data_IF_846802393981
#
_entry.id   IF_846802393981
#
_cell.length_a   1.000
_cell.length_b   1.000
_cell.length_c   1.000
_cell.angle_alpha   90.00
_cell.angle_beta   90.00
_cell.angle_gamma   90.00
#
_symmetry.space_group_name_H-M   'P 1'
#
loop_
_entity.id
_entity.type
_entity.pdbx_description
1 polymer ?
#
# COMPACT_ATOMS: atom_id res chain seq x y z
N UNK A 1 42.93 0.95 32.09
CA UNK A 1 41.84 1.08 31.79
C UNK A 1 41.23 1.17 30.30
N UNK A 2 40.71 -0.08 29.82
CA UNK A 2 39.96 -0.20 28.56
C UNK A 2 38.80 0.13 28.51
N UNK A 3 38.32 1.57 28.06
CA UNK A 3 37.11 2.16 27.81
C UNK A 3 36.15 0.62 26.79
N UNK A 4 34.93 0.11 27.33
CA UNK A 4 33.94 -0.61 26.51
C UNK A 4 33.40 0.54 25.65
N UNK A 5 33.58 0.78 24.58
CA UNK A 5 32.65 1.54 23.78
C UNK A 5 31.11 0.71 24.06
N UNK A 6 29.93 1.05 24.33
CA UNK A 6 29.44 0.66 24.14
C UNK A 6 28.70 0.42 22.27
N UNK A 7 28.04 -0.82 21.99
CA UNK A 7 27.94 -0.83 20.69
C UNK A 7 26.79 -0.29 20.33
N UNK A 8 27.31 1.12 19.23
CA UNK A 8 26.52 2.07 18.72
C UNK A 8 25.57 1.12 17.90
N UNK A 9 23.84 1.93 18.19
CA UNK A 9 22.41 1.36 17.80
C UNK A 9 22.36 1.39 16.37
N UNK A 10 22.38 0.17 15.91
CA UNK A 10 22.34 -0.07 14.16
C UNK A 10 21.40 1.45 13.49
N UNK A 11 21.69 1.90 12.72
CA UNK A 11 21.14 2.64 11.97
C UNK A 11 19.42 2.44 11.17
N UNK A 12 18.95 3.31 11.33
CA UNK A 12 17.86 2.89 10.03
C UNK A 12 17.67 1.82 9.38
N UNK A 13 18.54 2.74 8.11
CA UNK A 13 18.91 2.36 7.06
C UNK A 13 19.94 0.96 6.91
N UNK A 14 20.53 0.53 8.38
CA UNK A 14 20.88 -0.70 8.27
C UNK A 14 19.69 -1.29 8.80
N UNK A 15 19.31 -1.40 9.70
CA UNK A 15 18.01 -2.02 9.74
C UNK A 15 17.34 -2.68 9.14
N UNK A 16 16.10 -1.85 7.71
CA UNK A 16 16.34 -2.29 6.64
C UNK A 16 16.67 -3.75 5.87
N UNK A 17 17.80 -3.25 5.31
CA UNK A 17 19.31 -4.28 4.93
C UNK A 17 19.24 -5.44 5.69
N UNK A 18 19.27 -5.28 7.32
CA UNK A 18 19.50 -6.97 7.80
C UNK A 18 17.66 -7.30 7.89
N UNK A 19 16.77 -6.89 8.03
CA UNK A 19 15.35 -7.41 8.68
C UNK A 19 14.75 -7.75 7.02
N UNK A 20 15.13 -6.93 6.38
CA UNK A 20 14.23 -7.38 4.81
C UNK A 20 15.10 -7.03 3.67
N UNK A 21 16.16 -8.05 3.28
CA UNK A 21 16.79 -7.04 2.10
C UNK A 21 16.14 -6.83 0.96
N UNK A 22 15.15 -7.73 0.69
CA UNK A 22 14.72 -7.95 -0.61
C UNK A 22 13.61 -6.83 -0.86
N UNK A 23 12.76 -6.52 0.31
CA UNK A 23 11.91 -5.46 0.02
C UNK A 23 12.43 -4.04 0.11
N UNK A 24 13.74 -4.16 1.16
CA UNK A 24 14.96 -2.77 0.68
C UNK A 24 15.52 -2.76 -0.46
N UNK A 25 15.97 -3.64 -1.26
CA UNK A 25 16.67 -3.61 -2.35
C UNK A 25 15.26 -3.54 -3.50
N UNK A 26 14.50 -4.19 -3.33
CA UNK A 26 13.11 -3.80 -4.12
C UNK A 26 12.89 -2.63 -4.41
N UNK A 27 12.67 -1.96 -3.54
CA UNK A 27 12.20 -0.19 -2.94
C UNK A 27 13.24 0.51 -3.69
N UNK A 28 14.68 0.19 -3.37
CA UNK A 28 15.26 0.94 -4.08
C UNK A 28 15.37 0.99 -5.61
N UNK A 29 15.33 -0.22 -6.44
CA UNK A 29 15.55 -0.47 -7.75
C UNK A 29 14.16 0.57 -8.08
N UNK A 30 13.34 0.54 -7.60
CA UNK A 30 11.78 1.31 -7.71
C UNK A 30 12.26 2.69 -7.78
N UNK A 31 12.69 3.19 -6.64
CA UNK A 31 12.85 4.78 -6.55
C UNK A 31 14.10 5.01 -7.87
N UNK A 32 14.76 3.94 -8.42
CA UNK A 32 15.57 4.62 -9.11
C UNK A 32 15.30 4.79 -10.49
N UNK A 33 13.86 3.44 -10.72
CA UNK A 33 13.11 3.47 -12.07
C UNK A 33 12.12 4.58 -12.13
N UNK A 34 11.86 5.43 -11.52
CA UNK A 34 11.56 6.53 -10.98
C UNK A 34 12.05 7.81 -12.60
N UNK A 35 13.19 7.66 -12.28
CA UNK A 35 14.14 8.68 -13.16
C UNK A 35 13.77 8.95 -14.85
N UNK A 36 13.93 7.13 -15.19
CA UNK A 36 13.85 7.24 -16.69
C UNK A 36 11.89 7.05 -16.89
N UNK A 37 11.58 7.13 -15.89
CA UNK A 37 9.78 7.44 -16.24
C UNK A 37 9.22 8.51 -16.08
N UNK A 38 10.37 9.70 -15.36
CA UNK A 38 10.22 11.52 -15.37
C UNK A 38 10.47 11.77 -16.36
N UNK A 39 11.74 11.18 -16.82
CA UNK A 39 12.15 11.53 -18.94
C UNK A 39 11.17 11.18 -19.30
N UNK A 40 10.80 10.02 -19.33
CA UNK A 40 9.39 9.64 -20.35
C UNK A 40 8.25 10.66 -20.24
N UNK A 41 7.55 11.64 -19.17
CA UNK A 41 6.87 12.39 -18.63
C UNK A 41 7.14 13.21 -19.65
N UNK A 42 8.67 14.09 -19.70
CA UNK A 42 9.15 15.09 -20.18
C UNK A 42 9.24 15.10 -22.07
N UNK A 43 9.45 14.07 -22.28
CA UNK A 43 10.01 13.27 -23.89
C UNK A 43 8.57 12.96 -24.57
N UNK A 44 7.96 12.71 -23.86
CA UNK A 44 6.41 12.09 -24.52
C UNK A 44 4.93 12.96 -24.06
N UNK A 45 4.70 13.21 -25.61
CA UNK A 45 3.44 14.22 -25.12
C UNK A 45 1.87 13.75 -24.74
N UNK A 46 2.08 12.08 -25.20
CA UNK A 46 0.71 11.55 -24.92
C UNK A 46 0.23 11.64 -23.82
N UNK A 47 -1.52 11.85 -24.13
CA UNK A 47 -2.29 11.40 -22.89
C UNK A 47 -3.31 10.03 -22.56
N UNK A 48 -3.41 9.88 -21.71
CA UNK A 48 -4.42 9.29 -21.17
C UNK A 48 -5.85 9.83 -20.46
N UNK A 49 -6.44 10.16 -21.57
CA UNK A 49 -8.09 10.87 -21.00
C UNK A 49 -7.36 12.25 -21.07
N UNK A 50 -7.38 13.07 -19.89
CA UNK A 50 -6.93 14.59 -19.49
C UNK A 50 -5.46 14.32 -19.42
N UNK A 51 -4.79 13.61 -18.33
CA UNK A 51 -3.76 13.25 -17.56
C UNK A 51 -2.58 12.57 -18.67
N UNK A 52 -1.09 12.90 -18.28
CA UNK A 52 -0.60 12.17 -18.69
C UNK A 52 0.00 10.84 -18.81
N UNK A 53 0.49 10.32 -19.61
CA UNK A 53 0.63 8.48 -20.02
C UNK A 53 0.93 8.16 -18.82
N UNK A 54 2.36 8.70 -18.76
CA UNK A 54 3.79 8.01 -17.66
C UNK A 54 2.91 8.21 -15.73
N UNK A 55 2.47 9.06 -15.83
CA UNK A 55 1.80 10.08 -14.46
C UNK A 55 0.99 8.41 -13.58
N UNK A 56 0.06 7.86 -14.34
CA UNK A 56 -0.24 6.15 -13.26
C UNK A 56 1.36 5.21 -13.08
N UNK A 57 2.22 5.06 -14.21
CA UNK A 57 3.41 4.16 -13.89
C UNK A 57 4.23 4.94 -12.58
N UNK A 58 4.49 6.15 -12.32
CA UNK A 58 4.86 7.07 -11.63
C UNK A 58 3.99 7.18 -10.17
N UNK A 59 2.48 7.36 -10.48
CA UNK A 59 1.53 6.93 -9.05
C UNK A 59 2.13 5.61 -8.57
N UNK A 60 2.39 4.74 -9.28
CA UNK A 60 2.35 3.44 -8.76
C UNK A 60 3.65 3.04 -8.40
N UNK A 61 4.91 3.41 -9.10
CA UNK A 61 6.00 3.54 -8.34
C UNK A 61 6.40 4.32 -7.12
N UNK A 62 5.53 5.43 -6.82
CA UNK A 62 5.94 6.03 -5.49
C UNK A 62 5.32 4.89 -4.02
N UNK A 63 4.00 4.74 -4.75
CA UNK A 63 3.20 3.87 -3.78
C UNK A 63 3.58 2.27 -3.65
N UNK A 64 4.44 1.48 -4.40
CA UNK A 64 5.07 0.38 -4.27
C UNK A 64 6.36 0.47 -3.33
N UNK A 65 6.94 1.46 -3.92
CA UNK A 65 8.25 1.94 -3.08
C UNK A 65 8.13 2.26 -1.18
N UNK A 66 6.70 3.03 -0.87
CA UNK A 66 6.40 3.19 0.31
C UNK A 66 5.78 2.05 1.04
N UNK A 67 4.99 1.33 0.64
CA UNK A 67 4.78 -0.11 1.03
C UNK A 67 5.76 -1.01 1.43
N UNK A 68 6.90 -1.14 0.85
CA UNK A 68 8.25 -1.89 0.19
C UNK A 68 9.13 -1.55 1.69
N UNK A 69 8.92 -0.17 1.63
CA UNK A 69 10.19 0.37 2.53
C UNK A 69 8.61 0.32 3.92
N UNK A 70 7.74 0.33 4.03
CA UNK A 70 7.42 0.20 5.03
C UNK A 70 7.07 -1.34 5.95
N UNK A 71 6.82 -2.19 5.25
CA UNK A 71 6.91 -3.83 4.84
C UNK A 71 8.53 -3.78 5.90
N UNK A 72 9.21 -3.37 5.54
CA UNK A 72 10.81 -3.74 5.67
C UNK A 72 10.83 -3.01 6.98
N UNK A 73 10.51 -2.24 7.44
CA UNK A 73 10.68 -1.12 8.37
C UNK A 73 9.81 -2.05 9.56
N UNK A 74 9.25 -2.81 9.14
CA UNK A 74 7.94 -3.50 10.46
C UNK A 74 9.20 -4.94 10.89
N UNK A 75 9.43 -5.34 9.39
CA UNK A 75 9.85 -7.18 9.41
C UNK A 75 10.90 -7.29 10.66
N UNK A 76 11.25 -6.12 11.35
CA UNK A 76 12.20 -6.67 12.64
C UNK A 76 11.28 -6.38 14.01
N UNK A 77 9.77 -6.61 13.80
CA UNK A 77 9.22 -7.39 14.66
C UNK A 77 8.42 -8.81 14.55
N UNK A 78 9.10 -9.33 13.20
CA UNK A 78 8.52 -10.59 12.54
C UNK A 78 9.32 -11.81 13.66
N UNK A 79 8.74 -12.90 14.01
CA UNK A 79 9.54 -14.26 15.01
C UNK A 79 10.64 -14.09 13.93
N UNK A 80 11.74 -14.20 14.72
CA UNK A 80 13.05 -14.34 13.96
C UNK A 80 13.23 -16.42 13.18
N UNK A 81 12.78 -17.06 13.82
CA UNK A 81 12.81 -18.37 13.12
C UNK A 81 11.61 -18.19 11.86
N UNK A 82 10.97 -17.19 11.78
CA UNK A 82 9.75 -16.43 10.50
C UNK A 82 10.74 -16.32 9.64
N UNK A 83 11.44 -15.13 9.89
CA UNK A 83 12.54 -14.69 9.39
C UNK A 83 13.66 -15.76 8.57
N UNK A 84 14.21 -16.40 8.66
CA UNK A 84 14.98 -17.51 8.72
C UNK A 84 14.78 -18.48 7.45
N UNK A 85 13.24 -18.87 7.77
CA UNK A 85 12.43 -19.74 7.16
C UNK A 85 12.46 -19.70 5.77
N UNK A 86 12.61 -20.84 4.96
CA UNK A 86 12.74 -21.18 3.73
C UNK A 86 11.16 -20.40 2.73
N UNK A 87 10.01 -21.00 3.94
CA UNK A 87 8.78 -20.45 3.36
C UNK A 87 8.85 -19.12 3.21
N UNK A 88 9.18 -17.94 4.34
CA UNK A 88 9.31 -16.70 4.39
C UNK A 88 9.67 -15.96 3.43
N UNK A 89 11.15 -16.67 3.10
CA UNK A 89 11.84 -16.04 1.48
C UNK A 89 11.42 -16.44 0.25
N UNK A 90 10.77 -17.57 0.23
CA UNK A 90 9.78 -17.83 -0.86
C UNK A 90 8.70 -17.15 -1.14
N UNK A 91 7.86 -16.95 -0.11
CA UNK A 91 6.74 -15.63 0.36
C UNK A 91 7.16 -14.52 -0.28
N UNK A 92 8.25 -14.07 0.59
CA UNK A 92 8.76 -12.60 0.22
C UNK A 92 9.26 -12.67 -1.29
N UNK A 93 9.89 -13.78 -2.02
CA UNK A 93 10.52 -13.47 -3.76
C UNK A 93 9.07 -13.41 -4.38
N UNK A 94 7.46 -14.06 -3.81
CA UNK A 94 6.59 -14.19 -4.49
C UNK A 94 6.52 -12.26 -4.61
N UNK A 95 6.28 -12.19 -3.87
CA UNK A 95 5.67 -10.64 -3.29
C UNK A 95 6.23 -9.67 -4.30
N UNK A 96 7.22 -9.70 -4.22
CA UNK A 96 8.64 -8.89 -4.99
C UNK A 96 8.26 -9.55 -6.51
N UNK A 97 8.53 -10.48 -6.86
CA UNK A 97 7.94 -10.99 -8.01
C UNK A 97 6.31 -10.24 -8.91
N UNK A 98 5.21 -10.70 -7.71
CA UNK A 98 3.88 -9.56 -8.03
C UNK A 98 4.21 -7.74 -8.22
N UNK A 99 4.86 -7.47 -7.35
CA UNK A 99 5.44 -6.29 -7.55
C UNK A 99 5.76 -5.68 -8.74
N UNK A 100 6.93 -6.53 -8.82
CA UNK A 100 7.71 -6.28 -10.80
C UNK A 100 6.83 -6.40 -11.89
N UNK A 101 5.63 -7.35 -11.58
CA UNK A 101 5.01 -7.81 -12.73
C UNK A 101 4.02 -6.74 -12.85
N UNK A 102 3.28 -5.95 -12.10
CA UNK A 102 2.44 -4.64 -11.88
C UNK A 102 3.19 -3.52 -12.27
N UNK A 103 4.33 -3.44 -12.58
CA UNK A 103 5.19 -2.52 -12.55
C UNK A 103 5.73 -2.48 -14.20
N UNK A 104 6.02 -3.59 -14.13
CA UNK A 104 6.31 -4.08 -15.88
C UNK A 104 5.24 -3.56 -16.79
N UNK A 105 3.74 -4.57 -15.92
CA UNK A 105 2.62 -4.49 -16.64
C UNK A 105 2.18 -3.08 -16.88
N UNK A 106 2.02 -1.99 -15.86
CA UNK A 106 1.55 -0.57 -15.95
C UNK A 106 2.40 0.70 -17.01
N UNK A 107 3.80 0.44 -16.48
CA UNK A 107 4.63 0.80 -17.76
C UNK A 107 4.37 -0.01 -19.45
N UNK A 108 4.80 -1.17 -18.98
CA UNK A 108 4.38 -1.72 -20.77
C UNK A 108 2.97 -1.19 -21.47
N UNK A 109 2.10 -1.24 -20.95
CA UNK A 109 0.81 -0.14 -21.19
C UNK A 109 1.11 1.38 -21.28
N UNK A 110 1.43 1.90 -20.41
CA UNK A 110 1.28 3.34 -21.08
C UNK A 110 2.39 3.42 -22.15
N UNK A 111 3.74 2.74 -22.05
CA UNK A 111 4.74 2.74 -23.81
C UNK A 111 3.29 2.15 -24.92
N UNK A 112 2.37 1.28 -24.60
CA UNK A 112 1.76 1.09 -25.50
C UNK A 112 0.88 1.95 -26.09
N UNK A 113 0.45 2.88 -25.39
CA UNK A 113 -0.59 4.14 -25.33
C UNK A 113 -1.55 3.09 -25.19
N UNK A 114 -2.25 2.39 -24.20
CA UNK A 114 -2.92 1.71 -23.66
C UNK A 114 -3.43 1.39 -22.00
N UNK A 115 -4.57 1.47 -21.63
CA UNK A 115 -4.66 1.36 -20.34
C UNK A 115 -4.16 0.41 -19.55
N UNK A 116 -3.78 0.05 -18.57
CA UNK A 116 -3.26 -1.10 -17.89
C UNK A 116 -4.35 -1.80 -16.82
N UNK A 117 -5.41 -1.00 -16.10
CA UNK A 117 -6.48 -1.28 -15.71
C UNK A 117 -7.92 -1.45 -16.14
N UNK A 118 -8.84 -1.68 -16.02
CA UNK A 118 -10.32 -1.81 -16.49
C UNK A 118 -9.59 -1.92 -18.58
N UNK A 119 -9.06 -2.24 -19.18
CA UNK A 119 -8.76 -2.99 -20.36
C UNK A 119 -9.80 -4.37 -20.60
N UNK A 120 -11.20 -4.32 -21.03
CA UNK A 120 -11.47 -5.44 -21.55
C UNK A 120 -11.37 -5.65 -22.96
N UNK A 121 -10.79 -4.75 -23.76
CA UNK A 121 -10.93 -4.67 -25.06
C UNK A 121 -10.87 -5.87 -26.26
N UNK A 122 -10.47 -7.11 -25.15
CA UNK A 122 -9.91 -8.29 -26.33
C UNK A 122 -9.35 -9.68 -24.83
N UNK A 123 -9.81 -10.75 -25.34
CA UNK A 123 -9.25 -11.64 -24.32
C UNK A 123 -8.39 -11.69 -23.78
N UNK A 124 -6.84 -11.46 -24.27
CA UNK A 124 -5.86 -11.10 -23.70
C UNK A 124 -5.82 -10.12 -22.63
N UNK A 125 -5.96 -9.19 -22.90
CA UNK A 125 -6.33 -8.18 -21.71
C UNK A 125 -6.91 -8.35 -20.98
N UNK A 126 -8.22 -8.98 -21.13
CA UNK A 126 -8.64 -9.49 -20.19
C UNK A 126 -8.30 -10.92 -18.89
N UNK A 127 -7.82 -11.50 -19.53
CA UNK A 127 -6.48 -12.18 -19.21
C UNK A 127 -5.48 -11.73 -17.88
N UNK A 128 -5.12 -10.80 -18.72
CA UNK A 128 -3.96 -9.79 -18.01
C UNK A 128 -4.53 -8.80 -16.50
N UNK A 129 -5.43 -8.07 -17.10
CA UNK A 129 -6.52 -7.86 -16.12
C UNK A 129 -6.68 -8.84 -14.69
N UNK A 130 -7.59 -9.98 -15.18
CA UNK A 130 -7.15 -10.80 -13.89
C UNK A 130 -6.11 -11.16 -13.36
N UNK A 131 -5.17 -11.47 -14.16
CA UNK A 131 -3.80 -11.73 -13.36
C UNK A 131 -3.40 -10.58 -12.55
N UNK A 132 -3.52 -9.63 -13.04
CA UNK A 132 -2.72 -8.27 -12.32
C UNK A 132 -3.87 -8.21 -10.98
N UNK A 133 -5.23 -8.58 -10.82
CA UNK A 133 -5.63 -8.33 -9.76
C UNK A 133 -5.28 -9.53 -8.48
N UNK A 134 -4.88 -10.87 -9.15
CA UNK A 134 -4.20 -11.88 -8.44
C UNK A 134 -3.26 -11.28 -7.86
N UNK A 135 -2.05 -10.72 -8.72
CA UNK A 135 -0.76 -10.30 -7.99
C UNK A 135 -1.04 -8.91 -7.35
N UNK A 136 -1.94 -8.52 -7.75
CA UNK A 136 -2.48 -6.86 -6.07
C UNK A 136 -3.08 -7.51 -4.89
N UNK A 137 -3.93 -8.71 -4.78
CA UNK A 137 -4.15 -9.54 -3.84
C UNK A 137 -2.64 -10.08 -3.12
N UNK A 138 -2.15 -10.55 -3.78
CA UNK A 138 -0.93 -11.56 -3.30
C UNK A 138 0.19 -10.34 -2.63
N UNK A 139 0.10 -9.28 -3.63
CA UNK A 139 1.27 -8.54 -2.93
C UNK A 139 0.76 -7.93 -1.50
N UNK A 140 -0.64 -7.37 -1.45
CA UNK A 140 -0.85 -7.12 -0.55
C UNK A 140 -1.52 -8.23 0.77
N UNK A 141 -1.43 -9.16 0.50
CA UNK A 141 -1.77 -10.39 1.52
C UNK A 141 -0.06 -9.93 2.35
N UNK A 142 1.36 -9.88 2.15
CA UNK A 142 2.32 -9.52 3.11
C UNK A 142 1.83 -8.32 3.88
N UNK A 143 0.66 -7.23 4.42
CA UNK A 143 0.17 -7.10 5.28
C UNK A 143 -0.58 -7.85 5.94
N UNK A 144 -1.12 -8.64 5.67
CA UNK A 144 -1.84 -9.53 6.38
C UNK A 144 -0.73 -10.45 7.15
N UNK A 145 -0.07 -11.41 6.59
CA UNK A 145 0.72 -12.27 6.89
C UNK A 145 1.98 -11.67 7.90
N UNK A 146 2.51 -10.28 7.67
CA UNK A 146 2.89 -10.04 8.51
C UNK A 146 2.51 -9.34 10.27
N UNK A 147 1.02 -8.88 9.75
CA UNK A 147 0.35 -8.46 10.67
C UNK A 147 -0.36 -9.91 11.81
N UNK A 148 -0.18 -10.62 11.51
CA UNK A 148 -0.53 -12.20 12.12
C UNK A 148 0.39 -12.33 12.79
N UNK A 149 1.56 -12.76 12.02
CA UNK A 149 2.92 -12.66 12.83
C UNK A 149 3.37 -12.12 14.09
N UNK A 150 3.28 -10.45 13.47
CA UNK A 150 3.77 -9.77 14.41
C UNK A 150 2.67 -10.13 15.64
N UNK A 151 1.15 -9.89 15.61
CA UNK A 151 0.09 -10.51 16.27
C UNK A 151 0.85 -11.34 17.40
N UNK A 152 1.38 -12.77 17.17
CA UNK A 152 1.68 -13.70 17.84
C UNK A 152 2.92 -13.78 18.59
N UNK A 153 3.60 -12.81 18.10
CA UNK A 153 5.55 -12.71 18.58
C UNK A 153 5.11 -12.13 20.00
N UNK A 154 5.40 -13.18 20.85
CA UNK A 154 5.49 -12.09 22.15
C UNK A 154 6.40 -11.56 22.93
N UNK A 155 8.13 -11.58 21.28
CA UNK A 155 9.18 -10.58 21.91
C UNK A 155 9.72 -9.33 21.16
N UNK A 156 8.36 -8.70 20.78
CA UNK A 156 8.27 -7.67 19.89
C UNK A 156 9.32 -6.19 20.65
N UNK A 157 9.37 -6.50 21.93
CA UNK A 157 9.72 -5.25 22.88
C UNK A 157 9.13 -4.17 22.44
N UNK A 158 7.67 -4.09 21.91
CA UNK A 158 7.42 -2.72 21.16
C UNK A 158 5.68 -2.39 22.68
N UNK A 159 5.57 -1.55 23.07
CA UNK A 159 4.51 -1.21 24.03
C UNK A 159 3.48 -1.60 23.46
N UNK A 160 2.63 -1.94 24.18
CA UNK A 160 1.05 -3.04 23.89
C UNK A 160 0.22 -1.95 22.81
N UNK A 161 0.24 -0.78 22.77
CA UNK A 161 -0.52 0.17 22.27
C UNK A 161 -0.08 0.04 21.01
N UNK A 162 0.91 0.24 21.10
CA UNK A 162 1.90 0.64 19.35
C UNK A 162 2.01 -1.02 18.33
N UNK A 163 2.18 -1.97 19.49
CA UNK A 163 2.29 -3.53 18.56
C UNK A 163 0.42 -3.63 17.95
N UNK A 164 -0.36 -3.23 18.92
CA UNK A 164 -2.15 -3.29 18.87
C UNK A 164 -2.28 -2.72 17.45
N UNK A 165 -1.85 -1.37 17.50
CA UNK A 165 -2.13 -0.84 16.35
C UNK A 165 -1.56 -0.55 14.94
N UNK A 166 -0.15 -1.18 15.07
CA UNK A 166 0.28 -2.18 13.75
C UNK A 166 -0.12 -3.18 13.04
N UNK A 167 -0.34 -3.84 14.62
CA UNK A 167 -1.38 -5.39 13.99
C UNK A 167 -2.43 -4.76 13.40
N UNK A 168 -3.08 -4.24 13.90
CA UNK A 168 -4.89 -3.66 13.42
C UNK A 168 -4.32 -2.61 12.13
N UNK A 169 -3.09 -1.73 11.61
CA UNK A 169 -2.76 -1.50 10.75
C UNK A 169 -2.69 -2.30 9.28
N UNK A 170 -2.19 -3.13 9.80
CA UNK A 170 -1.44 -4.15 9.35
C UNK A 170 -3.04 -5.33 8.20
N UNK A 171 -3.46 -5.44 9.11
CA UNK A 171 -4.51 -6.38 8.88
C UNK A 171 -6.02 -5.80 8.16
N UNK A 172 -6.24 -5.13 8.80
CA UNK A 172 -7.30 -3.93 7.91
C UNK A 172 -7.03 -3.11 6.35
N UNK A 173 -5.60 -2.59 5.86
CA UNK A 173 -4.85 -2.76 5.30
C UNK A 173 -5.03 -3.90 3.86
N UNK A 174 -4.75 -5.29 4.62
CA UNK A 174 -5.47 -6.03 3.76
C UNK A 174 -7.08 -6.45 3.67
N UNK A 175 -7.34 -6.25 4.49
CA UNK A 175 -9.16 -6.68 4.43
C UNK A 175 -9.66 -5.82 3.52
N UNK A 176 -9.62 -4.49 3.65
CA UNK A 176 -10.24 -3.02 3.28
C UNK A 176 -9.73 -3.04 1.74
N UNK A 177 -8.33 -2.99 1.38
CA UNK A 177 -7.76 -2.84 0.53
C UNK A 177 -8.56 -3.76 -0.28
N UNK A 178 -8.78 -5.24 -0.06
CA UNK A 178 -9.35 -6.69 -0.70
C UNK A 178 -11.40 -6.05 -1.00
N UNK A 179 -11.93 -5.39 0.11
CA UNK A 179 -12.96 -4.50 -0.26
C UNK A 179 -13.45 -3.93 -1.11
N UNK A 180 -11.95 -2.81 -1.37
CA UNK A 180 -12.63 -1.89 -2.12
C UNK A 180 -11.85 -1.87 -3.77
N UNK A 181 -10.74 -2.42 -3.45
CA UNK A 181 -10.56 -2.81 -4.69
C UNK A 181 -11.65 -3.89 -5.45
N UNK A 182 -11.76 -5.06 -4.80
CA UNK A 182 -12.61 -6.36 -5.57
C UNK A 182 -13.71 -5.24 -5.93
N UNK A 183 -14.70 -4.55 -5.01
CA UNK A 183 -15.52 -3.71 -5.50
C UNK A 183 -14.82 -3.41 -6.90
N UNK A 184 -14.25 -2.02 -6.99
CA UNK A 184 -13.56 -1.32 -7.96
C UNK A 184 -13.33 -2.54 -9.12
N UNK A 185 -12.66 -3.71 -9.01
CA UNK A 185 -12.23 -4.26 -10.20
C UNK A 185 -13.74 -4.85 -11.08
N UNK A 186 -14.95 -5.43 -10.39
CA UNK A 186 -15.63 -5.26 -10.93
C UNK A 186 -16.96 -4.36 -11.85
N UNK A 187 -16.28 -3.28 -11.95
CA UNK A 187 -17.22 -1.92 -12.30
C UNK A 187 -16.10 -1.95 -13.58
N UNK A 188 -16.74 -1.38 -14.68
CA UNK A 188 -16.41 -0.34 -15.93
C UNK A 188 -14.87 0.56 -15.82
N UNK A 189 -15.08 1.02 -14.41
CA UNK A 189 -13.62 1.85 -14.03
C UNK A 189 -13.83 2.29 -12.84
N UNK A 190 -13.04 3.63 -12.28
CA UNK A 190 -13.14 3.63 -10.74
C UNK A 190 -14.21 4.62 -10.26
N UNK A 191 -15.27 5.32 -11.47
CA UNK A 191 -16.35 6.18 -11.30
C UNK A 191 -17.68 5.65 -11.31
N UNK A 192 -18.24 6.05 -10.32
CA UNK A 192 -19.86 5.85 -10.02
C UNK A 192 -20.84 7.26 -10.76
N UNK A 193 -21.13 7.13 -11.97
CA UNK A 193 -21.93 8.00 -12.64
C UNK A 193 -20.76 8.14 -13.14
N UNK A 194 -21.42 9.59 -14.54
CA UNK A 194 -20.78 10.49 -15.39
C UNK A 194 -20.24 11.57 -15.07
N UNK A 195 -18.57 11.96 -15.08
CA UNK A 195 -18.52 13.36 -14.74
C UNK A 195 -18.91 13.96 -16.12
N UNK A 196 -19.22 15.09 -15.73
CA UNK A 196 -19.85 16.23 -16.82
C UNK A 196 -18.57 17.37 -17.09
N UNK A 197 -18.01 17.83 -16.41
CA UNK A 197 -17.08 18.63 -17.03
C UNK A 197 -15.40 17.96 -16.66
N UNK A 198 -15.68 17.17 -15.91
CA UNK A 198 -14.37 16.21 -15.85
C UNK A 198 -13.39 17.11 -14.39
N UNK A 199 -14.12 17.76 -13.58
CA UNK A 199 -13.57 18.64 -11.88
C UNK A 199 -13.00 17.82 -11.34
N UNK A 200 -11.50 17.94 -11.11
CA UNK A 200 -11.27 16.98 -10.17
C UNK A 200 -10.34 17.33 -9.00
N UNK A 201 -10.06 17.03 -7.88
CA UNK A 201 -8.53 17.43 -6.84
C UNK A 201 -7.74 17.08 -7.22
N UNK A 202 -6.78 18.69 -7.01
CA UNK A 202 -5.87 18.59 -7.41
C UNK A 202 -4.76 17.58 -6.49
N UNK A 203 -3.66 17.18 -7.46
CA UNK A 203 -2.79 16.18 -7.05
C UNK A 203 -3.22 14.62 -7.15
N UNK A 204 -4.76 14.24 -6.15
CA UNK A 204 -5.33 12.71 -6.41
C UNK A 204 -5.82 12.75 -7.39
N UNK A 205 -6.26 13.60 -8.05
CA UNK A 205 -7.33 13.35 -9.10
C UNK A 205 -8.53 12.76 -9.19
N UNK A 206 -8.91 12.93 -8.09
CA UNK A 206 -10.03 12.21 -7.48
C UNK A 206 -11.43 13.12 -8.15
N UNK A 207 -12.44 12.74 -9.04
CA UNK A 207 -13.65 12.75 -9.19
C UNK A 207 -14.50 14.10 -8.19
N UNK A 208 -14.80 15.42 -8.32
CA UNK A 208 -15.79 16.68 -8.10
C UNK A 208 -17.20 16.54 -8.07
N UNK A 209 -17.74 15.49 -8.66
CA UNK A 209 -18.90 15.60 -9.41
C UNK A 209 -19.58 14.05 -9.38
N UNK A 210 -18.82 12.92 -9.40
CA UNK A 210 -19.45 11.54 -9.00
C UNK A 210 -18.60 11.22 -8.17
N UNK A 211 -19.50 10.03 -8.02
CA UNK A 211 -18.35 8.78 -6.75
C UNK A 211 -17.08 8.84 -7.08
N UNK A 212 -16.25 8.35 -6.57
CA UNK A 212 -14.52 7.79 -7.01
C UNK A 212 -14.54 6.88 -6.01
N UNK A 213 -14.35 5.83 -6.47
CA UNK A 213 -14.04 4.54 -5.95
C UNK A 213 -12.35 4.95 -4.95
N UNK A 214 -11.75 5.01 -5.72
CA UNK A 214 -10.48 5.25 -5.65
C UNK A 214 -10.27 5.84 -4.15
N UNK A 215 -11.16 6.60 -3.35
CA UNK A 215 -11.05 7.42 -2.47
C UNK A 215 -10.51 6.24 -0.86
N UNK A 216 -11.84 5.12 -1.00
CA UNK A 216 -12.12 4.67 -0.06
C UNK A 216 -10.83 3.42 -0.17
N UNK A 217 -10.47 3.02 -1.37
CA UNK A 217 -9.16 2.32 -1.31
C UNK A 217 -8.15 2.78 -1.16
N UNK A 218 -7.82 4.34 -1.63
CA UNK A 218 -6.17 4.74 -0.58
C UNK A 218 -6.62 4.95 0.48
N UNK A 219 -7.69 5.39 1.38
CA UNK A 219 -7.54 5.84 2.72
C UNK A 219 -7.21 3.93 2.96
N UNK A 220 -7.73 2.83 2.68
CA UNK A 220 -7.99 1.77 2.98
C UNK A 220 -6.41 0.59 2.87
N UNK A 221 -5.48 1.38 1.86
CA UNK A 221 -4.36 0.96 1.35
C UNK A 221 -2.93 1.66 2.77
N UNK A 222 -3.59 2.89 3.10
CA UNK A 222 -3.08 3.54 4.05
C UNK A 222 -3.49 3.40 5.34
N UNK A 223 -4.24 2.47 5.93
CA UNK A 223 -4.59 2.08 7.55
C UNK A 223 -2.67 1.36 8.04
N UNK A 224 -1.63 0.53 6.91
CA UNK A 224 -0.51 0.06 7.72
C UNK A 224 0.24 1.57 8.21
N UNK A 225 -0.49 2.64 7.64
CA UNK A 225 0.49 3.87 7.99
C UNK A 225 0.12 4.59 9.34
N UNK A 226 -1.48 4.79 9.13
CA UNK A 226 -2.45 6.02 9.56
C UNK A 226 -2.57 4.95 11.38
N UNK A 227 -2.86 3.98 11.35
CA UNK A 227 -2.92 3.31 12.31
C UNK A 227 -1.53 2.90 13.27
N UNK A 228 -0.70 3.03 12.78
CA UNK A 228 0.84 2.94 14.06
C UNK A 228 1.10 3.92 14.47
N UNK A 229 0.97 5.08 13.42
CA UNK A 229 0.97 6.67 14.12
C UNK A 229 -0.36 6.85 15.06
N UNK A 230 -1.30 6.36 15.28
CA UNK A 230 -1.75 6.66 16.08
C UNK A 230 -1.66 5.90 17.03
N UNK A 231 -1.20 4.55 17.11
CA UNK A 231 -0.79 4.04 18.26
C UNK A 231 0.24 4.57 18.84
N UNK A 232 1.55 5.13 18.16
CA UNK A 232 2.24 6.38 18.72
C UNK A 232 1.64 7.45 19.66
N UNK A 233 0.87 7.90 19.21
CA UNK A 233 -0.46 8.83 20.26
C UNK A 233 -0.71 8.48 21.16
N UNK A 234 -1.44 7.02 20.79
CA UNK A 234 -2.31 6.43 22.14
C UNK A 234 -1.75 6.41 23.30
N UNK A 235 -0.61 5.79 22.85
CA UNK A 235 0.86 5.37 24.17
C UNK A 235 1.32 6.85 24.93
N UNK A 236 1.02 7.98 24.22
CA UNK A 236 1.51 9.15 24.97
C UNK A 236 0.44 9.67 25.32
N UNK A 237 -0.66 9.29 24.90
CA UNK A 237 -1.74 10.43 25.61
C UNK A 237 -2.60 9.30 26.60
N UNK A 238 -1.90 8.04 27.19
CA UNK A 238 -2.40 7.39 27.48
C UNK A 238 -1.62 5.93 28.09
N UNK A 239 -1.89 5.35 29.33
CA UNK A 239 -1.38 4.07 29.88
C UNK A 239 -2.13 3.34 30.03
N UNK A 240 -1.72 1.68 30.39
CA UNK A 240 -2.29 0.71 30.05
C UNK A 240 -3.82 0.51 29.19
N UNK A 241 -4.52 -0.01 30.04
CA UNK A 241 -6.03 -0.53 29.28
C UNK A 241 -6.33 0.82 28.47
N UNK A 242 -6.38 2.45 29.25
CA UNK A 242 -6.96 3.01 28.51
C UNK A 242 -6.41 3.33 26.87
N UNK A 243 -4.62 3.33 27.12
CA UNK A 243 -3.84 3.34 25.51
C UNK A 243 -4.46 2.01 24.39
N UNK A 244 -4.97 1.03 25.19
CA UNK A 244 -5.44 -0.11 24.25
C UNK A 244 -6.74 0.29 23.70
N UNK A 245 -7.54 0.79 24.82
CA UNK A 245 -9.36 1.24 24.47
C UNK A 245 -8.94 2.72 23.15
N UNK A 246 -8.15 3.63 23.68
CA UNK A 246 -7.84 4.93 22.50
C UNK A 246 -7.54 3.82 21.03
N UNK A 247 -6.64 2.69 20.71
CA UNK A 247 -6.29 1.79 19.52
C UNK A 247 -7.34 1.74 19.08
N UNK A 248 -8.22 1.02 20.16
CA UNK A 248 -9.12 0.00 19.78
C UNK A 248 -10.60 1.50 18.64
N UNK A 249 -11.03 2.18 19.38
CA UNK A 249 -11.59 3.42 19.15
C UNK A 249 -11.02 3.91 17.78
N UNK A 250 -9.82 4.17 17.62
CA UNK A 250 -9.40 4.77 16.53
C UNK A 250 -8.94 3.58 15.29
N UNK A 251 -8.95 2.64 15.90
CA UNK A 251 -8.97 1.41 14.47
C UNK A 251 -10.40 1.32 13.79
N UNK A 252 -11.56 1.42 14.68
CA UNK A 252 -12.82 1.47 14.65
C UNK A 252 -13.20 2.79 13.88
N UNK A 253 -12.93 4.01 14.03
CA UNK A 253 -13.24 5.43 13.46
C UNK A 253 -12.42 4.80 12.35
N UNK A 254 -10.80 4.62 12.29
CA UNK A 254 -10.65 4.65 10.54
C UNK A 254 -11.66 3.35 10.01
N UNK A 255 -11.89 2.53 10.13
CA UNK A 255 -12.63 1.62 9.47
C UNK A 255 -14.09 2.18 8.85
N UNK A 256 -14.46 2.70 9.86
CA UNK A 256 -15.95 3.44 9.31
C UNK A 256 -15.67 4.32 8.79
N UNK A 257 -14.34 5.14 8.48
CA UNK A 257 -14.02 6.58 7.92
C UNK A 257 -14.15 5.70 6.17
N UNK A 258 -13.46 4.31 6.27
CA UNK A 258 -13.37 4.00 4.93
C UNK A 258 -14.74 2.96 4.10
N UNK A 259 -15.32 2.77 5.19
CA UNK A 259 -16.78 2.09 4.74
C UNK A 259 -18.01 3.11 3.98
N UNK A 260 -17.67 4.72 5.05
CA UNK A 260 -17.99 5.29 4.77
C UNK A 260 -18.17 6.30 3.51
N UNK A 261 -16.55 6.86 3.41
CA UNK A 261 -16.50 7.14 1.93
C UNK A 261 -17.05 5.76 0.51
N UNK A 262 -16.20 4.91 1.23
CA UNK A 262 -16.39 3.62 0.42
C UNK A 262 -18.30 3.74 -0.43
N UNK A 263 -19.44 3.66 0.42
CA UNK A 263 -20.41 3.56 0.67
C UNK A 263 -20.86 5.24 -0.51
N UNK A 264 -20.44 6.36 0.20
CA UNK A 264 -20.88 7.74 -0.70
C UNK A 264 -20.09 7.38 -2.11
N UNK A 265 -19.29 6.53 -2.00
CA UNK A 265 -18.99 6.69 -3.83
C UNK A 265 -19.42 6.06 -4.22
N UNK A 266 -19.68 4.54 -4.41
CA UNK A 266 -21.02 3.91 -4.53
C UNK A 266 -22.37 4.19 -4.76
N UNK A 267 -22.87 5.32 -4.11
CA UNK A 267 -24.16 6.39 -4.27
C UNK A 267 -23.90 7.26 -5.12
N UNK A 268 -22.43 7.45 -5.88
CA UNK A 268 -22.13 8.28 -6.97
C UNK A 268 -21.88 9.94 -6.35
N UNK A 269 -21.89 9.77 -5.24
CA UNK A 269 -21.83 10.73 -4.58
C UNK A 269 -20.04 11.75 -4.21
N UNK A 270 -19.70 12.69 -5.07
CA UNK A 270 -17.86 12.87 -4.74
C UNK A 270 -17.71 13.17 -3.31
N UNK A 271 -16.44 13.05 -3.03
CA UNK A 271 -15.90 13.55 -1.53
C UNK A 271 -15.75 14.55 -1.40
N UNK A 272 -15.67 15.38 -1.74
CA UNK A 272 -16.01 16.96 -2.08
C UNK A 272 -16.85 17.63 -2.84
#
# INVERSE_FOLDING_TARGET
MTAFSAPSRPTFTHRLWTDAPAFTGLALLILLAMAPLLLAMLLDPRLSGAEDIWLKPLKFHIALAIYLVTLAAFARWLPEGMRASRRWRGFVALVCLCVIAELLWIGGAAAMGTTSHFNLSSPPWQVLYSLMGLAAATLTSASLVMGLAIHRNPATGLHPAIKRALVHGLILTFLLTLLTAGYMSSTPGHHVGTPVTGATLPLFGWSREVGDLRVAHFLATHALHALPLWGLAAARLADGPRSLALVGAGSLAFTLLVLATFAQAIAGQPLL
#
